data_IF_071787379089
#
_entry.id   IF_071787379089
#
_cell.length_a   1.000
_cell.length_b   1.000
_cell.length_c   1.000
_cell.angle_alpha   90.00
_cell.angle_beta   90.00
_cell.angle_gamma   90.00
#
_symmetry.space_group_name_H-M   'P 1'
#
loop_
_entity.id
_entity.type
_entity.pdbx_description
1 polymer ?
#
# COMPACT_ATOMS: atom_id res chain seq x y z
N UNK A 1 7.66 -8.59 0.16
CA UNK A 1 7.93 -7.21 0.65
C UNK A 1 9.27 -7.06 -0.04
N UNK A 2 9.73 -6.04 -0.69
CA UNK A 2 10.88 -5.81 -1.18
C UNK A 2 11.59 -5.10 0.37
N UNK A 3 12.53 -5.88 0.21
CA UNK A 3 13.81 -4.63 1.65
C UNK A 3 14.07 -3.49 1.41
N UNK A 4 13.61 -2.57 2.14
CA UNK A 4 14.44 -1.45 2.56
C UNK A 4 15.63 -1.20 3.02
N UNK A 5 15.69 0.02 2.90
CA UNK A 5 17.41 0.36 2.97
C UNK A 5 17.05 0.74 4.95
N UNK A 6 16.09 1.13 5.36
CA UNK A 6 16.48 1.11 6.91
C UNK A 6 15.14 0.14 7.33
N UNK A 7 15.72 -0.12 8.45
CA UNK A 7 15.17 -1.21 9.60
C UNK A 7 13.73 -0.91 10.38
N UNK A 8 13.71 0.94 10.19
CA UNK A 8 12.61 1.62 10.35
C UNK A 8 11.42 1.43 9.52
N UNK A 9 11.85 1.52 8.66
CA UNK A 9 10.75 0.97 7.10
C UNK A 9 10.52 -0.56 6.88
N UNK A 10 11.08 -1.58 7.06
CA UNK A 10 11.10 -2.97 7.30
C UNK A 10 10.03 -3.39 8.76
N UNK A 11 10.35 -2.52 9.27
CA UNK A 11 9.43 -2.81 10.60
C UNK A 11 8.05 -2.51 10.31
N UNK A 12 7.44 -1.29 9.44
CA UNK A 12 6.81 -0.39 9.32
C UNK A 12 6.05 -1.45 8.71
N UNK A 13 6.52 -1.80 7.64
CA UNK A 13 6.01 -2.92 6.39
C UNK A 13 5.33 -4.52 7.02
N UNK A 14 5.72 -4.99 8.44
CA UNK A 14 5.49 -6.19 8.67
C UNK A 14 4.56 -5.74 9.73
N UNK A 15 3.58 -4.59 10.45
CA UNK A 15 3.02 -4.06 11.29
C UNK A 15 1.43 -5.19 10.63
N UNK A 16 0.98 -5.03 9.18
CA UNK A 16 0.25 -5.60 8.03
C UNK A 16 0.01 -7.12 7.73
N UNK A 17 -0.76 -7.50 8.54
CA UNK A 17 -0.77 -9.31 8.73
C UNK A 17 -2.43 -8.64 8.78
N UNK A 18 -3.41 -9.18 7.08
CA UNK A 18 -4.79 -8.89 7.12
C UNK A 18 -4.96 -9.75 5.90
N UNK A 19 -5.69 -10.90 6.43
CA UNK A 19 -6.23 -12.12 5.45
C UNK A 19 -7.28 -11.26 4.23
N UNK A 20 -7.00 -11.29 3.13
CA UNK A 20 -8.27 -11.39 2.44
C UNK A 20 -8.29 -12.62 1.06
N UNK A 21 -9.40 -12.94 1.12
CA UNK A 21 -9.75 -14.22 0.40
C UNK A 21 -10.05 -13.90 -0.93
N UNK A 22 -9.09 -13.53 -1.73
CA UNK A 22 -8.96 -13.35 -3.34
C UNK A 22 -9.02 -14.85 -4.09
N UNK A 23 -9.76 -15.07 -5.16
CA UNK A 23 -9.14 -15.63 -6.30
C UNK A 23 -7.73 -15.57 -6.79
N UNK A 24 -7.01 -16.84 -6.87
CA UNK A 24 -5.53 -16.77 -7.60
C UNK A 24 -5.41 -16.14 -8.67
N UNK A 25 -6.21 -15.74 -9.55
CA UNK A 25 -6.81 -15.26 -10.62
C UNK A 25 -6.40 -13.83 -10.72
N UNK A 26 -7.18 -13.17 -9.54
CA UNK A 26 -7.13 -11.39 -9.31
C UNK A 26 -5.88 -11.43 -8.36
N UNK A 27 -5.16 -12.62 -8.05
CA UNK A 27 -3.65 -12.01 -7.24
C UNK A 27 -3.03 -12.16 -8.88
N UNK A 28 -3.01 -12.97 -9.26
CA UNK A 28 -2.09 -12.79 -10.77
C UNK A 28 -1.75 -11.39 -11.79
N UNK A 29 -3.34 -11.02 -11.94
CA UNK A 29 -3.86 -9.57 -12.15
C UNK A 29 -3.06 -8.42 -11.60
N UNK A 30 -2.98 -8.72 -10.16
CA UNK A 30 -2.62 -7.95 -9.09
C UNK A 30 -1.18 -7.74 -9.29
N UNK A 31 -0.46 -8.77 -9.63
CA UNK A 31 0.75 -9.22 -9.48
C UNK A 31 1.46 -8.42 -10.73
N UNK A 32 0.51 -8.12 -11.50
CA UNK A 32 1.44 -7.81 -13.09
C UNK A 32 1.24 -5.74 -13.00
N UNK A 33 0.01 -5.79 -12.49
CA UNK A 33 0.04 -4.41 -12.05
C UNK A 33 0.47 -3.66 -11.37
N UNK A 34 0.95 -4.89 -10.32
CA UNK A 34 2.32 -4.62 -9.46
C UNK A 34 3.46 -4.13 -9.91
N UNK A 35 3.87 -4.34 -11.03
CA UNK A 35 5.47 -4.39 -11.87
C UNK A 35 5.06 -3.28 -12.68
N UNK A 36 4.41 -2.30 -12.59
CA UNK A 36 4.21 -1.46 -13.50
C UNK A 36 5.13 -0.37 -12.72
N UNK A 37 5.63 0.60 -13.29
CA UNK A 37 6.64 1.59 -13.09
C UNK A 37 5.86 2.85 -12.24
N UNK A 38 5.99 2.88 -10.69
CA UNK A 38 5.00 3.77 -10.24
C UNK A 38 3.42 3.40 -10.01
N UNK A 39 3.53 1.93 -10.19
CA UNK A 39 2.45 1.68 -9.85
C UNK A 39 1.29 1.89 -8.76
N UNK A 40 2.33 2.18 -7.65
CA UNK A 40 1.90 2.91 -6.21
C UNK A 40 0.77 4.33 -6.19
N UNK A 41 1.05 5.06 -7.65
CA UNK A 41 0.66 6.39 -8.07
C UNK A 41 -0.32 6.02 -8.51
N UNK A 42 -0.34 5.24 -9.73
CA UNK A 42 -0.68 5.67 -11.17
C UNK A 42 -2.01 4.35 -11.80
N UNK A 43 -1.62 3.22 -10.75
CA UNK A 43 -2.12 1.99 -11.18
C UNK A 43 -3.61 1.56 -10.22
N UNK A 44 -4.26 1.11 -10.65
CA UNK A 44 -5.60 0.48 -9.64
C UNK A 44 -5.61 -0.74 -9.48
N UNK A 45 -5.90 -1.31 -8.22
CA UNK A 45 -6.25 -2.70 -8.37
C UNK A 45 -7.54 -3.16 -7.56
N UNK A 46 -7.80 -4.41 -8.49
CA UNK A 46 -9.34 -5.11 -7.86
C UNK A 46 -9.17 -5.64 -6.73
N UNK A 47 -9.78 -4.78 -6.14
CA UNK A 47 -10.21 -5.53 -4.42
C UNK A 47 -11.70 -5.54 -3.95
N UNK A 48 -12.47 -6.96 -2.66
CA UNK A 48 -13.45 -7.46 -3.11
C UNK A 48 -14.22 -6.26 -2.08
N UNK A 49 -15.18 -5.87 -2.56
CA UNK A 49 -16.35 -5.35 -1.78
C UNK A 49 -16.24 -5.52 -0.62
N UNK A 50 -16.29 -4.32 0.26
CA UNK A 50 -15.80 -4.72 1.75
C UNK A 50 -17.24 -4.93 2.23
N UNK A 51 -18.36 -5.39 2.02
CA UNK A 51 -19.63 -5.67 2.90
C UNK A 51 -18.55 -6.80 4.19
N UNK A 52 -18.85 -6.65 5.69
CA UNK A 52 -18.61 -7.22 6.31
C UNK A 52 -18.45 -8.74 6.01
N UNK A 53 -17.27 -9.69 6.61
CA UNK A 53 -17.51 -10.87 6.38
C UNK A 53 -18.65 -11.91 5.90
N UNK A 54 -19.02 -11.76 4.55
CA UNK A 54 -20.25 -12.48 4.42
C UNK A 54 -19.64 -13.53 3.45
N UNK A 55 -20.04 -14.90 3.48
CA UNK A 55 -19.43 -16.04 3.74
C UNK A 55 -19.19 -16.69 2.54
N UNK A 56 -19.44 -15.95 1.49
CA UNK A 56 -19.38 -16.44 -0.01
C UNK A 56 -18.83 -15.41 -0.98
N UNK A 57 -17.52 -15.47 -1.55
CA UNK A 57 -17.39 -14.47 -2.30
C UNK A 57 -18.12 -14.56 -3.81
N UNK A 58 -19.03 -13.91 -3.79
CA UNK A 58 -20.25 -13.77 -4.92
C UNK A 58 -18.85 -13.46 -6.23
N UNK A 59 -18.59 -14.02 -7.46
CA UNK A 59 -17.20 -13.65 -8.48
C UNK A 59 -17.38 -12.49 -9.12
N UNK A 60 -18.48 -11.26 -8.74
CA UNK A 60 -18.35 -10.55 -9.46
C UNK A 60 -17.94 -8.89 -8.75
N UNK A 61 -18.25 -8.96 -7.61
CA UNK A 61 -18.04 -7.57 -6.46
C UNK A 61 -16.37 -7.21 -6.34
N UNK A 62 -15.83 -6.99 -7.23
CA UNK A 62 -14.53 -6.55 -7.00
C UNK A 62 -14.39 -4.99 -7.77
N UNK A 63 -13.72 -3.97 -6.87
CA UNK A 63 -13.72 -2.89 -7.00
C UNK A 63 -12.33 -2.56 -7.38
N UNK A 64 -12.14 -1.41 -8.66
CA UNK A 64 -10.81 -0.90 -8.92
C UNK A 64 -10.63 0.20 -7.72
N UNK A 65 -9.16 -0.11 -7.25
CA UNK A 65 -9.04 1.25 -6.43
C UNK A 65 -7.47 1.61 -6.11
N UNK A 66 -7.09 2.49 -6.70
CA UNK A 66 -5.48 3.13 -6.04
C UNK A 66 -5.05 2.64 -4.41
N UNK A 67 -3.53 2.21 -4.60
CA UNK A 67 -3.05 2.48 -3.42
C UNK A 67 -3.40 3.26 -2.20
N UNK A 68 -3.21 4.42 -2.81
CA UNK A 68 -3.87 5.86 -2.02
C UNK A 68 -5.41 5.49 -1.15
N UNK A 69 -6.14 4.72 -1.87
CA UNK A 69 -7.68 4.68 -1.76
C UNK A 69 -8.11 3.38 -0.75
N UNK A 70 -7.10 2.34 -0.78
CA UNK A 70 -6.40 1.05 0.01
C UNK A 70 -6.37 1.14 1.03
N UNK A 71 -5.18 2.07 1.39
CA UNK A 71 -4.78 2.43 2.58
C UNK A 71 -4.73 3.21 3.42
N UNK A 72 -5.74 4.61 2.84
CA UNK A 72 -6.03 5.75 3.80
C UNK A 72 -7.29 5.78 3.73
N UNK A 73 -8.10 5.90 2.94
CA UNK A 73 -9.58 5.88 2.48
C UNK A 73 -9.88 5.69 1.52
N UNK A 74 -11.62 5.40 1.54
CA UNK A 74 -12.12 6.19 -0.14
C UNK A 74 -13.88 6.52 0.42
N UNK A 75 -13.50 7.74 0.86
CA UNK A 75 -15.05 8.35 0.81
C UNK A 75 -15.73 8.08 0.27
N UNK A 76 -15.71 8.44 -1.02
CA UNK A 76 -16.84 8.15 -1.84
C UNK A 76 -17.45 6.61 -2.68
N UNK A 77 -16.72 5.51 -1.76
CA UNK A 77 -17.46 4.40 -1.47
C UNK A 77 -17.43 4.10 -0.17
N UNK A 78 -17.39 5.13 0.55
CA UNK A 78 -17.70 4.33 2.33
C UNK A 78 -16.57 3.52 2.81
N UNK A 79 -15.51 3.41 2.68
CA UNK A 79 -14.85 2.49 2.58
C UNK A 79 -13.37 3.01 3.33
N UNK A 80 -13.65 2.80 4.93
CA UNK A 80 -12.34 3.34 6.31
C UNK A 80 -11.03 3.10 5.47
N UNK A 81 -10.11 2.81 4.55
CA UNK A 81 -9.04 2.09 4.09
C UNK A 81 -8.76 1.20 5.32
N UNK A 82 -7.69 0.48 4.87
CA UNK A 82 -6.91 -0.48 5.94
C UNK A 82 -6.05 0.50 7.67
N UNK A 83 -5.63 2.16 7.02
CA UNK A 83 -5.53 2.21 7.83
C UNK A 83 -6.69 3.05 9.14
N UNK A 84 -8.18 3.16 8.82
CA UNK A 84 -9.34 3.33 9.56
C UNK A 84 -9.35 1.90 10.34
N UNK A 85 -9.47 0.70 9.76
CA UNK A 85 -9.27 -0.62 10.17
C UNK A 85 -8.36 -0.89 11.50
N UNK A 86 -7.28 -0.45 10.89
CA UNK A 86 -5.99 -0.48 12.60
C UNK A 86 -5.94 0.55 13.46
N UNK A 87 -6.48 1.76 12.97
CA UNK A 87 -6.70 2.82 14.04
C UNK A 87 -7.53 2.57 15.20
N UNK A 88 -8.51 1.56 14.21
CA UNK A 88 -10.15 1.26 15.15
C UNK A 88 -9.71 0.19 16.16
N UNK A 89 -8.44 -0.60 15.50
CA UNK A 89 -8.49 -1.90 16.41
C UNK A 89 -7.37 -1.42 17.68
N UNK A 90 -6.45 -0.19 17.13
CA UNK A 90 -5.49 -0.20 18.60
C UNK A 90 -6.37 1.47 19.63
N UNK A 91 -7.35 1.31 18.90
CA UNK A 91 -8.11 2.66 19.76
C UNK A 91 -9.02 1.39 21.08
N UNK A 92 -9.45 0.47 20.60
CA UNK A 92 -10.06 -0.65 21.41
C UNK A 92 -9.02 -1.36 22.49
N UNK A 93 -8.14 -1.78 21.74
CA UNK A 93 -6.69 -2.22 23.08
C UNK A 93 -6.26 -1.04 23.63
N UNK A 94 -6.36 0.40 23.95
CA UNK A 94 -6.16 1.66 24.54
C UNK A 94 -4.40 1.55 25.22
N UNK A 95 -3.62 0.91 24.12
CA UNK A 95 -2.01 0.77 24.64
C UNK A 95 -1.18 1.67 24.64
N UNK A 96 -0.27 2.05 25.29
CA UNK A 96 0.39 3.22 25.15
C UNK A 96 1.65 3.19 24.13
N UNK A 97 1.93 2.51 22.92
CA UNK A 97 2.26 1.80 21.96
C UNK A 97 2.02 2.74 20.85
N UNK A 98 1.00 3.22 21.30
CA UNK A 98 0.17 4.22 19.79
C UNK A 98 0.80 4.61 18.92
N UNK A 99 1.26 5.91 19.97
CA UNK A 99 2.31 7.13 19.36
C UNK A 99 3.15 6.63 18.62
N UNK A 100 3.85 5.07 19.01
CA UNK A 100 5.09 4.77 18.09
C UNK A 100 4.39 4.21 17.03
N UNK A 101 3.22 3.18 17.15
CA UNK A 101 2.71 2.71 15.93
C UNK A 101 2.31 3.42 14.74
N UNK A 102 2.24 4.88 15.36
CA UNK A 102 1.56 5.99 14.34
C UNK A 102 2.85 6.63 13.66
N UNK A 103 3.95 6.43 13.78
CA UNK A 103 4.74 7.26 13.15
C UNK A 103 5.25 6.02 11.88
N UNK A 104 4.45 4.57 12.48
CA UNK A 104 5.01 3.64 10.97
C UNK A 104 4.11 3.68 10.40
N UNK A 105 2.59 3.92 10.59
CA UNK A 105 1.26 4.04 10.01
C UNK A 105 1.83 5.17 9.03
N UNK A 106 1.65 6.55 10.10
CA UNK A 106 2.60 7.56 9.10
C UNK A 106 3.43 7.50 7.61
N UNK A 107 4.14 6.87 7.83
CA UNK A 107 5.41 6.54 6.85
C UNK A 107 4.29 6.01 5.29
N UNK A 108 3.57 4.82 5.69
CA UNK A 108 2.85 4.01 4.66
C UNK A 108 1.50 4.79 4.18
N UNK A 109 0.85 5.61 5.22
CA UNK A 109 -0.04 6.81 5.04
C UNK A 109 0.88 7.84 3.81
N UNK A 110 1.72 8.32 4.03
CA UNK A 110 2.72 9.10 3.07
C UNK A 110 3.52 8.63 1.31
N UNK A 111 3.52 7.42 1.82
CA UNK A 111 4.19 6.64 0.80
C UNK A 111 2.93 5.93 -0.05
N UNK A 112 1.82 5.93 0.33
CA UNK A 112 0.49 5.49 -0.27
C UNK A 112 -0.18 6.66 -1.39
N UNK A 113 -0.14 7.92 -0.70
CA UNK A 113 -0.51 9.15 -1.08
C UNK A 113 0.28 9.75 -1.87
N UNK A 114 2.09 9.37 -2.22
CA UNK A 114 2.18 10.04 -3.17
C UNK A 114 3.17 11.60 -2.40
N UNK A 115 2.95 11.69 -0.92
CA UNK A 115 3.52 12.62 -0.41
C UNK A 115 5.27 12.23 -0.52
N UNK A 116 5.39 10.74 -0.06
CA UNK A 116 6.91 10.36 0.57
C UNK A 116 7.30 9.86 -0.96
N UNK A 117 8.26 9.54 -1.59
CA UNK A 117 8.87 8.74 -2.36
C UNK A 117 9.11 6.91 -1.98
N UNK A 118 8.29 6.18 -2.87
CA UNK A 118 9.14 4.82 -2.73
C UNK A 118 10.57 5.00 -3.12
N UNK A 119 11.32 3.95 -2.27
CA UNK A 119 12.37 3.86 -2.85
C UNK A 119 12.85 3.32 -4.19
N UNK A 120 12.15 2.69 -4.79
CA UNK A 120 12.64 2.73 -6.00
C UNK A 120 12.06 4.08 -6.73
N UNK A 121 11.23 4.71 -6.58
CA UNK A 121 11.34 5.81 -7.32
C UNK A 121 12.60 7.14 -6.63
N UNK A 122 12.92 6.59 -5.37
CA UNK A 122 14.05 7.81 -5.05
C UNK A 122 15.18 7.06 -5.36
N UNK A 123 15.51 6.23 -5.92
CA UNK A 123 16.58 5.65 -6.49
C UNK A 123 17.20 5.83 -7.76
N UNK A 124 15.81 5.48 -8.24
CA UNK A 124 15.51 6.42 -10.11
C UNK A 124 15.89 7.92 -10.69
N UNK A 125 15.01 8.53 -9.02
CA UNK A 125 15.60 9.70 -9.47
C UNK A 125 17.05 9.88 -9.18
N UNK A 126 17.53 9.40 -7.97
CA UNK A 126 19.45 9.76 -8.20
C UNK A 126 19.66 9.38 -9.13
N UNK A 127 20.17 8.26 -9.33
CA UNK A 127 20.19 8.04 -11.02
C UNK A 127 20.25 8.66 -11.97
N UNK A 128 19.13 9.62 -12.46
CA UNK A 128 18.63 10.71 -13.08
C UNK A 128 19.34 11.79 -12.95
N UNK A 129 19.37 11.78 -11.84
CA UNK A 129 19.89 12.82 -11.58
C UNK A 129 21.90 13.25 -11.55
N UNK A 130 22.35 11.86 -11.35
CA UNK A 130 23.64 12.21 -11.52
C UNK A 130 24.27 12.93 -12.33
N UNK A 131 25.29 13.55 -12.55
CA UNK A 131 26.04 14.49 -12.98
C UNK A 131 27.06 13.59 -14.36
N UNK A 132 27.25 12.76 -14.28
CA UNK A 132 28.09 11.26 -14.99
C UNK A 132 26.97 10.60 -15.97
N UNK A 133 25.75 10.93 -15.49
CA UNK A 133 24.98 9.72 -16.59
C UNK A 133 23.99 10.37 -17.13
N UNK A 134 24.40 9.04 -18.85
CA UNK A 134 24.19 9.68 -19.40
C UNK A 134 22.57 9.52 -20.48
N UNK A 135 21.90 9.37 -19.66
CA UNK A 135 20.37 8.69 -19.87
C UNK A 135 20.41 7.61 -20.43
N UNK A 136 20.86 7.08 -21.17
CA UNK A 136 21.33 5.61 -21.69
C UNK A 136 20.61 4.87 -21.30
N UNK A 137 19.84 4.57 -20.14
CA UNK A 137 19.50 3.29 -19.33
C UNK A 137 21.08 2.67 -18.66
N UNK A 138 21.55 3.19 -18.36
CA UNK A 138 23.09 2.07 -18.04
C UNK A 138 23.33 2.96 -16.61
N UNK A 139 23.67 2.47 -15.63
CA UNK A 139 24.11 2.72 -14.59
C UNK A 139 25.61 2.21 -13.75
#
# INVERSE_FOLDING_TARGET
MEIQLTDFENAAFAIFNINFYIPTSKVDENTKVAHHRNAVLEQKVPLPQTDLPSVSPRSDEYELMTINEIINDNPEKGYPGLLGLVNNYLYTLNIETQCEINKYLELIKKRANGTLMTAASWIRQCVQTHPEYKQDSVV
#
